data_IF_257251639805
#
_entry.id   IF_257251639805
#
_cell.length_a   1.000
_cell.length_b   1.000
_cell.length_c   1.000
_cell.angle_alpha   90.00
_cell.angle_beta   90.00
_cell.angle_gamma   90.00
#
_symmetry.space_group_name_H-M   'P 1'
#
loop_
_entity.id
_entity.type
_entity.pdbx_description
1 polymer ?
#
# COMPACT_ATOMS: atom_id res chain seq x y z
N UNK A 1 12.25 -8.50 30.52
CA UNK A 1 13.33 -7.66 29.63
C UNK A 1 13.69 -8.46 28.24
N UNK A 2 13.36 -9.65 27.97
CA UNK A 2 13.87 -10.33 26.05
C UNK A 2 12.57 -8.73 25.34
N UNK A 3 11.48 -8.57 25.61
CA UNK A 3 10.82 -8.21 25.01
C UNK A 3 11.73 -6.39 24.45
N UNK A 4 11.72 -5.10 25.58
CA UNK A 4 12.98 -3.99 25.38
C UNK A 4 14.01 -4.38 24.14
N UNK A 5 15.03 -5.71 24.38
CA UNK A 5 16.07 -5.68 23.63
C UNK A 5 15.23 -5.86 21.82
N UNK A 6 14.50 -6.62 22.06
CA UNK A 6 14.16 -6.88 20.41
C UNK A 6 13.90 -5.65 20.15
N UNK A 7 12.74 -4.70 20.90
CA UNK A 7 12.22 -3.49 20.45
C UNK A 7 13.05 -2.71 19.60
N UNK A 8 14.07 -2.43 20.68
CA UNK A 8 15.27 -1.64 20.76
C UNK A 8 16.23 -1.78 19.50
N UNK A 9 16.16 -3.51 18.90
CA UNK A 9 16.82 -4.02 17.82
C UNK A 9 16.12 -3.49 16.61
N UNK A 10 14.82 -3.27 16.34
CA UNK A 10 13.83 -3.22 15.48
C UNK A 10 13.88 -1.44 14.96
N UNK A 11 13.62 -0.83 16.32
CA UNK A 11 13.64 0.53 16.53
C UNK A 11 14.80 1.34 15.61
N UNK A 12 15.91 0.39 15.61
CA UNK A 12 17.43 0.85 14.92
C UNK A 12 17.56 0.28 13.67
N UNK A 13 16.69 -0.69 13.22
CA UNK A 13 16.42 -1.52 12.14
C UNK A 13 15.45 -0.15 11.56
N UNK A 14 14.64 0.20 12.04
CA UNK A 14 13.73 1.19 11.17
C UNK A 14 14.49 2.42 10.72
N UNK A 15 15.28 3.08 11.85
CA UNK A 15 15.99 4.37 11.36
C UNK A 15 17.18 4.11 10.75
N UNK A 16 17.81 2.69 10.81
CA UNK A 16 18.91 2.31 9.37
C UNK A 16 18.15 2.30 8.46
N UNK A 17 16.94 1.98 8.03
CA UNK A 17 16.07 1.49 6.88
C UNK A 17 15.73 2.81 5.99
N UNK A 18 15.19 3.99 7.29
CA UNK A 18 14.75 4.86 6.88
C UNK A 18 15.75 6.15 6.22
N UNK A 19 17.21 5.74 7.07
CA UNK A 19 18.02 6.76 6.54
C UNK A 19 19.08 6.19 5.24
N UNK A 20 18.76 5.01 4.78
CA UNK A 20 19.10 3.96 3.90
C UNK A 20 18.48 4.59 2.60
N UNK A 21 17.18 4.81 2.51
CA UNK A 21 16.10 4.80 1.59
C UNK A 21 16.67 7.05 1.34
N UNK A 22 16.55 7.53 2.80
CA UNK A 22 17.07 9.09 2.33
C UNK A 22 18.18 9.46 1.61
N UNK A 23 19.49 8.25 2.22
CA UNK A 23 20.91 8.72 1.53
C UNK A 23 20.28 8.45 0.16
N UNK A 24 19.65 6.75 -0.10
CA UNK A 24 19.55 6.92 -1.53
C UNK A 24 18.91 7.55 -2.67
N UNK A 25 18.01 8.54 -1.82
CA UNK A 25 16.98 9.48 -2.73
C UNK A 25 18.16 10.72 -2.65
N UNK A 26 18.79 10.86 -1.67
CA UNK A 26 19.87 12.24 -2.32
C UNK A 26 20.71 11.77 -2.86
N UNK A 27 21.45 10.60 -2.63
CA UNK A 27 22.68 10.41 -4.01
C UNK A 27 22.04 10.12 -5.17
N UNK A 28 20.55 10.43 -6.04
CA UNK A 28 20.02 9.91 -6.92
C UNK A 28 19.75 8.60 -7.36
N UNK A 29 20.45 7.92 -6.66
CA UNK A 29 20.56 6.16 -6.81
C UNK A 29 19.02 5.35 -6.70
N UNK A 30 17.90 6.23 -6.20
CA UNK A 30 16.74 5.55 -6.09
C UNK A 30 15.74 5.88 -7.45
N UNK A 31 16.19 7.07 -7.87
CA UNK A 31 15.79 8.03 -9.12
C UNK A 31 15.94 6.65 -10.19
N UNK A 32 17.45 6.75 -9.82
CA UNK A 32 18.11 6.04 -10.95
C UNK A 32 17.36 4.54 -11.32
N UNK A 33 17.29 3.59 -10.01
CA UNK A 33 16.65 2.82 -10.00
C UNK A 33 14.99 2.37 -10.30
N UNK A 34 14.48 3.55 -10.18
CA UNK A 34 13.03 3.82 -10.43
C UNK A 34 13.09 3.78 -11.96
N UNK A 35 13.85 4.52 -12.69
CA UNK A 35 13.60 4.48 -14.05
C UNK A 35 14.41 3.46 -14.67
N UNK A 36 15.10 2.78 -14.38
CA UNK A 36 15.91 1.34 -14.97
C UNK A 36 15.13 0.17 -14.96
N UNK A 37 14.77 0.06 -14.11
CA UNK A 37 13.77 -1.32 -13.82
C UNK A 37 12.58 -0.94 -13.15
N UNK A 38 11.47 0.03 -13.16
CA UNK A 38 10.24 0.09 -12.41
C UNK A 38 9.52 -0.79 -12.34
N UNK A 39 9.34 -2.52 -12.65
CA UNK A 39 8.77 -2.94 -12.21
C UNK A 39 9.55 -3.91 -10.82
N UNK A 40 10.94 -3.68 -10.97
CA UNK A 40 11.41 -4.55 -10.13
C UNK A 40 11.31 -3.76 -8.60
N UNK A 41 11.76 -2.21 -9.33
CA UNK A 41 11.66 -1.14 -8.06
C UNK A 41 9.90 -1.43 -7.26
N UNK A 42 8.92 -1.13 -8.05
CA UNK A 42 7.75 -1.29 -7.63
C UNK A 42 7.62 -2.80 -6.95
N UNK A 43 8.20 -3.68 -6.94
CA UNK A 43 7.92 -4.93 -6.82
C UNK A 43 8.48 -5.05 -5.18
N UNK A 44 9.74 -4.22 -4.76
CA UNK A 44 10.49 -4.42 -4.03
C UNK A 44 10.46 -3.44 -3.33
N UNK A 45 10.05 -2.07 -3.59
CA UNK A 45 9.34 -1.47 -2.63
C UNK A 45 8.58 -1.81 -1.92
N UNK A 46 6.84 -2.38 -2.69
CA UNK A 46 6.31 -2.84 -1.92
C UNK A 46 6.04 -3.68 -1.12
N UNK A 47 7.08 -4.71 -1.51
CA UNK A 47 7.32 -5.90 -0.73
C UNK A 47 7.80 -5.09 0.44
N UNK A 48 8.87 -4.53 0.81
CA UNK A 48 9.22 -3.83 1.68
C UNK A 48 8.15 -3.23 2.74
N UNK A 49 7.86 -1.93 2.11
CA UNK A 49 7.12 -0.70 2.85
C UNK A 49 5.79 -1.44 3.54
N UNK A 50 5.33 -2.06 2.74
CA UNK A 50 4.03 -2.78 3.17
C UNK A 50 4.19 -4.14 4.26
N UNK A 51 5.09 -4.75 3.92
CA UNK A 51 5.56 -5.79 5.20
C UNK A 51 6.16 -5.72 6.77
N UNK A 52 6.84 -4.24 6.49
CA UNK A 52 7.12 -3.10 7.38
C UNK A 52 6.13 -2.46 8.03
N UNK A 53 5.57 -2.15 7.36
CA UNK A 53 4.31 -1.83 8.14
C UNK A 53 3.38 -2.44 8.83
N UNK A 54 2.75 -3.52 8.13
CA UNK A 54 2.38 -4.63 8.80
C UNK A 54 2.78 -5.40 10.12
N UNK A 55 4.14 -5.69 9.92
CA UNK A 55 5.34 -6.11 11.37
C UNK A 55 5.12 -4.82 12.31
N UNK A 56 5.36 -4.21 12.23
CA UNK A 56 5.00 -2.87 12.94
C UNK A 56 3.74 -2.51 14.09
N UNK A 57 2.74 -2.40 12.80
CA UNK A 57 1.23 -3.02 13.47
C UNK A 57 1.15 -3.94 13.97
N UNK A 58 1.16 -4.97 14.04
CA UNK A 58 1.41 -6.35 14.66
C UNK A 58 1.98 -6.08 16.13
N UNK A 59 3.27 -5.39 16.45
CA UNK A 59 3.67 -4.96 17.47
C UNK A 59 2.68 -4.33 18.43
N UNK A 60 2.20 -3.03 17.58
CA UNK A 60 1.60 -1.80 18.29
C UNK A 60 0.09 -2.76 18.36
N UNK A 61 -0.05 -3.56 17.95
CA UNK A 61 -1.73 -3.74 18.30
C UNK A 61 -2.03 -5.16 19.36
N UNK A 62 -0.56 -5.88 19.18
CA UNK A 62 -0.64 -7.69 19.50
C UNK A 62 0.68 -7.46 21.01
N UNK A 63 1.28 -6.71 20.86
CA UNK A 63 2.44 -6.28 21.59
C UNK A 63 3.61 -7.44 21.24
N UNK A 64 3.46 -8.06 20.28
CA UNK A 64 4.80 -8.65 19.70
C UNK A 64 4.91 -8.77 18.37
N UNK A 65 6.26 -8.96 17.87
CA UNK A 65 6.94 -8.94 16.51
C UNK A 65 6.69 -10.61 15.90
N UNK A 66 5.64 -10.71 15.05
CA UNK A 66 5.56 -12.08 14.55
C UNK A 66 6.41 -12.24 13.13
N UNK A 67 7.84 -12.46 12.97
CA UNK A 67 7.92 -13.10 11.71
C UNK A 67 7.91 -14.49 11.61
N UNK A 68 7.22 -14.71 10.44
CA UNK A 68 6.81 -16.16 9.91
C UNK A 68 7.15 -16.29 8.52
N UNK A 69 6.66 -17.82 8.22
CA UNK A 69 6.56 -18.34 6.87
C UNK A 69 5.32 -17.40 6.10
N UNK A 70 4.42 -17.07 6.94
CA UNK A 70 3.10 -16.20 6.78
C UNK A 70 3.89 -14.49 6.32
N UNK A 71 4.81 -13.99 6.96
CA UNK A 71 5.08 -12.48 6.64
C UNK A 71 6.51 -13.02 5.35
N UNK A 72 6.62 -13.47 4.74
CA UNK A 72 7.43 -14.18 3.80
C UNK A 72 6.32 -13.94 2.53
N UNK A 73 5.55 -15.03 2.65
CA UNK A 73 4.36 -14.94 1.70
C UNK A 73 3.50 -13.62 1.24
N UNK A 74 3.04 -12.65 2.49
CA UNK A 74 2.32 -11.87 2.80
C UNK A 74 3.53 -10.69 1.88
N UNK A 75 4.89 -10.76 1.83
CA UNK A 75 5.72 -9.96 1.33
C UNK A 75 5.66 -10.50 -0.32
N UNK A 76 5.84 -11.19 -0.79
CA UNK A 76 5.31 -11.34 -2.23
C UNK A 76 3.98 -10.89 -2.68
N UNK A 77 3.15 -11.44 -1.77
CA UNK A 77 1.69 -10.62 -2.17
C UNK A 77 2.28 -9.11 -2.23
N UNK A 78 2.67 -8.23 -1.78
CA UNK A 78 2.73 -6.52 -1.77
C UNK A 78 3.79 -6.90 -3.15
N UNK A 79 4.37 -7.76 -3.24
CA UNK A 79 5.58 -7.19 -4.07
C UNK A 79 4.52 -7.27 -5.43
N UNK A 80 3.73 -8.80 -5.66
CA UNK A 80 2.82 -8.88 -6.79
C UNK A 80 2.02 -7.66 -6.77
N UNK A 81 1.68 -7.00 -5.71
CA UNK A 81 0.69 -6.10 -6.11
C UNK A 81 1.65 -4.34 -6.23
N UNK A 82 2.75 -4.67 -6.28
CA UNK A 82 3.68 -3.18 -6.51
C UNK A 82 3.88 -3.79 -8.41
N UNK A 83 3.94 -4.79 -8.56
CA UNK A 83 3.74 -5.19 -10.03
C UNK A 83 2.15 -4.45 -10.51
N UNK A 84 1.48 -5.11 -9.81
CA UNK A 84 0.19 -4.57 -10.61
C UNK A 84 0.33 -2.98 -10.92
N UNK A 85 0.31 -2.32 -9.71
CA UNK A 85 0.61 -0.88 -9.27
C UNK A 85 1.27 -0.09 -10.55
N UNK A 86 2.52 -0.88 -10.81
CA UNK A 86 3.60 -0.04 -11.62
C UNK A 86 2.54 0.09 -12.92
N UNK A 87 1.97 -1.36 -12.69
CA UNK A 87 1.27 -1.35 -14.73
C UNK A 87 0.32 -0.22 -14.66
N UNK A 88 -0.59 -0.23 -13.80
CA UNK A 88 -1.62 0.14 -13.89
C UNK A 88 -1.44 2.02 -13.84
N UNK A 89 -0.73 2.46 -12.97
CA UNK A 89 -0.15 3.88 -12.49
C UNK A 89 0.43 4.57 -14.43
N UNK A 90 1.28 3.49 -14.98
CA UNK A 90 1.55 4.21 -16.37
C UNK A 90 0.43 3.62 -17.55
N UNK A 91 0.03 2.99 -17.43
CA UNK A 91 -0.93 2.50 -18.46
C UNK A 91 -2.59 3.74 -18.21
N UNK A 92 -2.79 3.68 -17.04
CA UNK A 92 -4.11 5.29 -16.72
C UNK A 92 -3.10 6.67 -16.77
N UNK A 93 -2.40 6.76 -16.53
CA UNK A 93 -1.68 8.07 -16.46
C UNK A 93 -1.53 8.41 -18.03
N UNK A 94 -0.96 7.77 -19.17
CA UNK A 94 -0.67 8.02 -20.16
C UNK A 94 -1.50 8.08 -21.25
N UNK A 95 -2.53 7.12 -20.81
CA UNK A 95 -3.87 7.18 -21.94
C UNK A 95 -4.67 8.29 -21.34
N UNK A 96 -4.80 8.89 -19.59
CA UNK A 96 -5.51 9.82 -19.25
C UNK A 96 -4.74 11.13 -20.46
N UNK A 97 -3.70 11.34 -20.36
CA UNK A 97 -2.92 12.14 -20.95
C UNK A 97 -3.28 12.52 -22.80
N UNK A 98 -3.41 10.99 -23.51
CA UNK A 98 -3.89 11.16 -24.47
C UNK A 98 -5.26 11.65 -24.71
N UNK A 99 -6.28 11.18 -24.22
CA UNK A 99 -7.73 11.29 -24.04
C UNK A 99 -7.71 12.68 -23.65
N UNK A 100 -7.06 13.54 -23.15
CA UNK A 100 -7.02 14.76 -22.59
C UNK A 100 -6.72 15.58 -24.12
N UNK A 101 -5.56 15.68 -24.53
CA UNK A 101 -5.15 15.56 -25.50
C UNK A 101 -5.80 15.91 -26.80
N UNK A 102 -6.69 14.55 -27.27
CA UNK A 102 -7.53 14.62 -28.00
C UNK A 102 -8.78 15.00 -27.52
N UNK A 103 -8.96 16.33 -26.61
CA UNK A 103 -10.58 16.95 -26.65
C UNK A 103 -11.28 16.11 -26.07
N UNK A 104 -10.90 14.74 -25.60
CA UNK A 104 -12.54 13.57 -24.78
C UNK A 104 -12.74 14.16 -23.70
N UNK A 105 -11.59 14.31 -22.85
CA UNK A 105 -12.05 15.26 -21.40
C UNK A 105 -11.19 16.49 -21.49
N UNK A 106 -11.77 17.67 -20.58
CA UNK A 106 -11.90 19.39 -20.98
C UNK A 106 -10.39 18.94 -20.37
N UNK A 107 -9.42 20.35 -20.43
CA UNK A 107 -8.32 20.64 -19.21
C UNK A 107 -7.14 20.26 -20.30
N UNK A 108 -6.94 19.94 -21.15
CA UNK A 108 -5.83 19.02 -21.73
C UNK A 108 -4.55 20.29 -21.48
N UNK A 109 -3.33 19.69 -20.89
CA UNK A 109 -2.28 20.63 -20.71
C UNK A 109 -2.19 20.81 -19.16
N UNK A 110 -3.13 20.69 -18.71
CA UNK A 110 -3.45 21.50 -17.13
C UNK A 110 -3.09 19.74 -16.11
N UNK A 111 -1.65 19.90 -15.84
CA UNK A 111 -0.91 19.13 -15.28
C UNK A 111 -1.67 18.75 -13.35
N UNK A 112 -2.85 19.32 -12.76
CA UNK A 112 -3.54 19.10 -12.09
C UNK A 112 -4.80 18.38 -12.06
N UNK A 113 -4.87 18.73 -13.76
CA UNK A 113 -6.49 18.22 -14.15
C UNK A 113 -5.95 16.57 -14.93
N UNK A 114 -5.04 16.62 -15.33
CA UNK A 114 -4.35 14.89 -15.45
C UNK A 114 -3.92 14.08 -14.35
N UNK A 115 -3.33 14.73 -13.43
CA UNK A 115 -3.63 14.35 -11.89
C UNK A 115 -4.46 13.69 -11.29
N UNK A 116 -5.50 14.38 -11.45
CA UNK A 116 -6.94 14.09 -10.48
C UNK A 116 -7.51 13.27 -11.47
N UNK A 117 -8.00 13.17 -13.19
CA UNK A 117 -8.44 12.56 -13.57
C UNK A 117 -7.86 10.97 -13.42
N UNK A 118 -6.57 11.01 -13.77
CA UNK A 118 -5.89 9.78 -13.27
C UNK A 118 -5.91 9.25 -11.86
N UNK A 119 -5.84 9.79 -11.12
CA UNK A 119 -6.31 9.54 -9.38
C UNK A 119 -7.74 8.78 -8.82
N UNK A 120 -8.24 9.86 -9.86
CA UNK A 120 -9.82 9.20 -10.17
C UNK A 120 -9.90 7.95 -10.33
N UNK A 121 -9.65 7.82 -11.81
CA UNK A 121 -10.10 6.37 -12.49
C UNK A 121 -9.62 5.40 -11.35
N UNK A 122 -7.88 5.59 -11.01
CA UNK A 122 -7.05 4.22 -10.46
C UNK A 122 -7.92 4.14 -9.20
N UNK A 123 -8.54 5.17 -8.34
CA UNK A 123 -9.06 5.11 -7.20
C UNK A 123 -10.63 4.68 -7.54
N UNK A 124 -11.34 4.79 -8.42
CA UNK A 124 -12.71 3.99 -8.62
C UNK A 124 -12.92 3.06 -9.34
N UNK A 125 -11.67 2.64 -9.97
CA UNK A 125 -11.89 0.98 -11.58
C UNK A 125 -10.74 0.16 -10.44
N UNK A 126 -9.93 0.54 -10.11
CA UNK A 126 -8.74 -0.30 -10.11
C UNK A 126 -8.28 -0.97 -8.61
N UNK A 127 -8.02 -0.12 -8.03
CA UNK A 127 -8.37 0.33 -6.45
C UNK A 127 -8.84 -0.80 -5.67
N UNK A 128 -10.60 -0.36 -5.51
CA UNK A 128 -10.96 -1.30 -5.00
C UNK A 128 -10.86 -3.17 -5.31
N UNK A 129 -10.91 -3.09 -6.61
CA UNK A 129 -10.66 -4.94 -7.33
C UNK A 129 -9.26 -4.75 -6.65
N UNK A 130 -8.56 -4.54 -6.41
CA UNK A 130 -7.09 -4.34 -6.22
C UNK A 130 -6.81 -4.97 -4.50
N UNK A 131 -7.69 -3.61 -4.12
CA UNK A 131 -7.68 -4.13 -2.41
C UNK A 131 -8.64 -5.27 -1.84
N UNK A 132 -9.75 -5.76 -3.09
CA UNK A 132 -10.68 -7.02 -2.19
C UNK A 132 -9.65 -8.11 -2.66
N UNK A 133 -8.59 -8.72 -4.39
CA UNK A 133 -7.87 -9.05 -4.33
C UNK A 133 -6.81 -9.27 -2.65
N UNK A 134 -6.09 -8.17 -2.51
CA UNK A 134 -5.16 -8.28 -1.51
C UNK A 134 -5.83 -9.17 -0.46
N UNK A 135 -6.81 -8.55 0.36
CA UNK A 135 -7.64 -9.41 0.99
C UNK A 135 -7.86 -10.56 1.53
N UNK A 136 -8.44 -11.24 -0.14
CA UNK A 136 -8.86 -12.83 -0.30
C UNK A 136 -7.66 -13.57 0.08
N UNK A 137 -6.49 -13.09 -0.68
CA UNK A 137 -4.93 -14.10 -0.31
C UNK A 137 -3.82 -13.59 0.75
N UNK A 138 -3.98 -12.49 1.29
CA UNK A 138 -4.13 -12.09 2.69
C UNK A 138 -4.48 -13.43 3.71
N UNK A 139 -6.30 -13.29 3.67
CA UNK A 139 -6.85 -14.76 4.62
C UNK A 139 -6.11 -15.79 3.86
N UNK A 140 -6.64 -16.03 2.84
CA UNK A 140 -5.40 -17.17 2.34
C UNK A 140 -4.46 -17.62 2.52
N UNK A 141 -3.80 -17.07 2.51
CA UNK A 141 -2.24 -17.23 3.45
C UNK A 141 -2.36 -17.39 4.83
N UNK A 142 -2.99 -16.50 5.61
CA UNK A 142 -2.77 -16.38 6.63
C UNK A 142 -3.50 -18.11 7.10
N UNK A 143 -4.53 -18.47 6.87
CA UNK A 143 -5.19 -20.00 7.16
C UNK A 143 -4.31 -20.99 6.53
N UNK A 144 -3.13 -20.68 5.51
CA UNK A 144 -3.01 -21.91 5.03
C UNK A 144 -1.78 -21.79 5.76
N UNK A 145 -1.03 -21.09 6.16
CA UNK A 145 0.57 -20.95 6.77
C UNK A 145 0.66 -20.75 8.69
N UNK A 146 -0.84 -20.82 8.66
CA UNK A 146 -0.60 -19.81 10.14
C UNK A 146 -1.57 -21.35 11.11
N UNK A 147 -2.75 -21.59 10.37
CA UNK A 147 -3.68 -22.44 10.75
C UNK A 147 -3.14 -23.88 10.27
N UNK A 148 -2.67 -24.09 9.05
CA UNK A 148 -2.49 -25.00 8.05
C UNK A 148 -3.56 -25.82 7.57
N UNK A 149 -4.65 -24.73 6.98
CA UNK A 149 -5.61 -25.14 6.79
C UNK A 149 -5.93 -24.53 4.96
N UNK A 150 -6.50 -25.72 4.15
CA UNK A 150 -6.23 -25.12 2.99
C UNK A 150 -7.99 -24.92 2.42
N UNK A 151 -8.04 -23.34 2.48
CA UNK A 151 -9.36 -22.51 1.85
C UNK A 151 -9.25 -23.08 0.17
N UNK A 152 -10.87 -23.11 -0.10
CA UNK A 152 -11.36 -23.20 -1.66
C UNK A 152 -11.11 -21.51 -1.75
N UNK A 153 -10.92 -20.88 -3.49
CA UNK A 153 -11.62 -19.89 -3.49
C UNK A 153 -12.46 -19.34 -2.99
N UNK A 154 -13.66 -19.85 -3.16
CA UNK A 154 -15.29 -19.29 -2.21
C UNK A 154 -15.27 -18.95 -0.99
N UNK A 155 -14.71 -20.00 -0.18
CA UNK A 155 -13.99 -20.24 1.27
C UNK A 155 -12.91 -18.72 1.64
N UNK A 156 -12.04 -18.61 0.55
CA UNK A 156 -11.11 -17.29 1.34
C UNK A 156 -11.85 -15.84 0.32
N UNK A 157 -12.93 -15.84 -0.51
CA UNK A 157 -13.51 -15.13 -0.79
C UNK A 157 -14.67 -14.80 0.08
N UNK A 158 -15.73 -15.65 0.88
CA UNK A 158 -16.60 -14.93 1.86
C UNK A 158 -15.69 -14.98 3.09
N UNK A 159 -14.52 -14.81 3.64
CA UNK A 159 -13.64 -14.98 4.59
C UNK A 159 -13.75 -13.41 4.89
N UNK A 160 -13.86 -12.16 3.51
CA UNK A 160 -13.88 -11.43 3.55
C UNK A 160 -15.47 -10.28 4.61
N UNK A 161 -15.01 -9.52 4.92
CA UNK A 161 -16.50 -9.13 5.64
C UNK A 161 -16.92 -7.56 5.01
N UNK A 162 -17.26 -8.17 3.56
CA UNK A 162 -17.77 -7.34 2.69
C UNK A 162 -18.51 -6.08 2.48
N UNK A 163 -19.92 -6.10 3.58
CA UNK A 163 -19.96 -5.04 4.12
C UNK A 163 -19.21 -3.89 4.54
N UNK A 164 -18.52 -4.01 5.39
CA UNK A 164 -17.41 -3.12 6.27
C UNK A 164 -16.27 -2.80 5.44
N UNK A 165 -16.21 -3.43 4.51
CA UNK A 165 -15.02 -3.60 3.18
C UNK A 165 -15.02 -2.35 2.08
N UNK A 166 -16.64 -2.69 1.93
CA UNK A 166 -17.38 -1.80 0.87
C UNK A 166 -17.69 -0.54 1.45
N UNK A 167 -18.19 -0.57 3.00
CA UNK A 167 -18.41 0.99 3.44
C UNK A 167 -17.29 2.00 3.44
N UNK A 168 -16.21 1.15 4.10
CA UNK A 168 -14.84 1.24 4.22
C UNK A 168 -14.29 1.96 3.19
N UNK A 169 -14.16 1.16 1.97
CA UNK A 169 -12.76 1.61 1.05
C UNK A 169 -13.87 2.72 -0.11
N UNK A 170 -15.24 2.26 -0.38
CA UNK A 170 -15.73 3.22 -1.77
C UNK A 170 -16.22 4.59 -0.89
N UNK A 171 -17.07 4.03 0.36
CA UNK A 171 -17.71 5.25 0.74
C UNK A 171 -16.59 6.22 1.91
N UNK A 172 -15.60 5.73 2.55
CA UNK A 172 -14.85 6.88 3.16
C UNK A 172 -13.58 7.03 2.56
N UNK A 173 -12.56 5.80 2.53
CA UNK A 173 -11.26 5.97 2.17
C UNK A 173 -10.92 6.53 1.08
N UNK A 174 -11.82 6.07 -0.34
CA UNK A 174 -11.14 6.27 -1.41
C UNK A 174 -11.79 7.95 -1.65
N UNK A 175 -12.75 8.59 -1.71
CA UNK A 175 -13.08 9.92 -2.04
C UNK A 175 -12.55 10.79 -1.15
N UNK A 176 -11.78 11.10 0.53
CA UNK A 176 -11.68 11.46 1.19
C UNK A 176 -10.17 11.36 1.91
N UNK A 177 -9.38 10.13 1.18
CA UNK A 177 -8.20 10.20 1.09
C UNK A 177 -7.79 9.39 0.17
N UNK A 178 -8.13 8.34 -0.82
CA UNK A 178 -7.08 8.05 -1.72
C UNK A 178 -6.76 8.92 -3.26
N UNK A 179 -8.37 9.34 -3.31
CA UNK A 179 -8.05 10.34 -4.79
C UNK A 179 -7.61 11.76 -4.27
N UNK A 180 -7.39 12.42 -2.86
CA UNK A 180 -6.76 13.67 -2.60
C UNK A 180 -5.34 13.32 -2.90
N UNK A 181 -4.74 12.43 -2.43
CA UNK A 181 -3.50 11.68 -1.74
C UNK A 181 -2.96 11.68 -3.21
N UNK A 182 -3.33 10.26 -4.13
CA UNK A 182 -2.84 9.98 -5.53
C UNK A 182 -3.29 11.56 -6.36
N UNK A 183 -3.58 12.06 -6.50
CA UNK A 183 -3.76 13.25 -7.18
C UNK A 183 -2.53 14.10 -6.84
N UNK A 184 -2.23 14.74 -5.28
CA UNK A 184 -0.52 14.87 -5.10
C UNK A 184 0.41 13.44 -5.87
N UNK A 185 0.50 12.53 -5.55
CA UNK A 185 1.56 11.48 -5.96
C UNK A 185 1.87 12.07 -7.43
N UNK A 186 0.26 11.83 -8.53
CA UNK A 186 0.59 11.91 -9.50
C UNK A 186 0.70 13.01 -10.41
N UNK A 187 0.95 14.24 -9.40
CA UNK A 187 2.03 15.51 -9.65
C UNK A 187 3.67 15.26 -9.62
N UNK A 188 4.14 14.14 -9.09
CA UNK A 188 5.49 13.79 -8.60
C UNK A 188 6.09 13.61 -10.33
N UNK A 189 7.13 13.65 -10.40
CA UNK A 189 8.07 12.51 -11.58
C UNK A 189 7.68 11.58 -11.35
N UNK A 190 7.42 10.91 -12.86
CA UNK A 190 6.58 9.71 -13.18
C UNK A 190 7.81 8.55 -12.45
N UNK A 191 8.60 8.52 -12.58
CA UNK A 191 9.60 7.69 -11.58
C UNK A 191 9.77 7.46 -10.06
N UNK A 192 8.82 8.29 -9.58
CA UNK A 192 8.81 8.54 -8.13
C UNK A 192 6.91 8.19 -7.40
N UNK A 193 6.05 8.16 -8.79
CA UNK A 193 4.78 7.71 -8.27
C UNK A 193 4.68 6.61 -7.54
N UNK A 194 5.36 5.66 -7.90
CA UNK A 194 4.85 3.75 -7.22
C UNK A 194 5.74 4.19 -6.13
N UNK A 195 7.12 4.33 -5.94
CA UNK A 195 7.29 4.82 -4.69
C UNK A 195 6.57 5.56 -3.80
N UNK A 196 5.62 6.60 -3.88
CA UNK A 196 5.24 7.39 -3.22
C UNK A 196 3.97 6.69 -2.49
N UNK A 197 3.59 5.95 -3.64
CA UNK A 197 1.75 4.41 -3.35
C UNK A 197 2.67 4.02 -2.43
N UNK A 198 4.04 3.33 -2.79
CA UNK A 198 4.38 1.95 -2.09
C UNK A 198 4.69 2.75 -0.18
N UNK A 199 5.24 3.65 0.12
CA UNK A 199 5.29 4.53 1.14
C UNK A 199 4.03 5.55 1.59
N UNK A 200 2.87 5.56 1.16
CA UNK A 200 1.44 5.51 1.19
C UNK A 200 0.44 4.16 2.41
N UNK A 201 1.38 3.16 1.67
CA UNK A 201 0.56 1.41 1.77
C UNK A 201 1.09 1.48 3.73
N UNK A 202 2.41 1.69 3.70
CA UNK A 202 3.27 2.00 5.09
C UNK A 202 2.50 2.86 6.28
N UNK A 203 2.33 4.50 5.71
CA UNK A 203 1.49 5.36 5.90
C UNK A 203 0.18 4.98 6.17
N UNK A 204 -1.17 4.86 5.60
CA UNK A 204 -1.97 4.33 5.64
C UNK A 204 -1.94 2.99 6.89
N UNK A 205 -1.17 2.40 6.82
CA UNK A 205 -1.36 0.97 7.50
C UNK A 205 -1.02 1.41 9.25
N UNK A 206 0.05 2.10 9.02
CA UNK A 206 0.09 3.33 10.53
C UNK A 206 -0.75 3.86 10.94
N UNK A 207 -1.80 4.41 10.42
CA UNK A 207 -2.90 5.60 10.48
C UNK A 207 -4.19 4.69 11.16
N UNK A 208 -4.15 3.23 10.07
CA UNK A 208 -5.34 2.67 10.56
C UNK A 208 -4.91 2.09 11.76
N UNK A 209 -3.77 1.57 12.04
CA UNK A 209 -3.28 1.04 13.34
C UNK A 209 -3.28 2.12 14.46
N UNK A 210 -3.13 3.25 14.55
CA UNK A 210 -3.26 4.42 15.62
C UNK A 210 -4.82 4.54 15.70
N UNK A 211 -6.03 4.40 14.85
CA UNK A 211 -7.29 4.55 15.13
C UNK A 211 -7.58 3.35 15.86
N UNK A 212 -7.37 1.81 15.53
CA UNK A 212 -7.88 0.54 16.19
C UNK A 212 -7.17 0.83 17.68
N UNK A 213 -6.07 1.41 17.76
CA UNK A 213 -5.90 1.40 19.11
C UNK A 213 -6.15 2.77 19.75
N UNK A 214 -7.02 3.62 19.03
CA UNK A 214 -7.58 4.90 20.07
C UNK A 214 -9.07 4.09 20.43
N UNK A 215 -9.93 3.57 19.46
CA UNK A 215 -11.00 3.13 19.68
C UNK A 215 -11.12 2.09 21.12
N UNK A 216 -10.04 0.83 21.21
CA UNK A 216 -9.62 0.32 22.30
C UNK A 216 -9.66 1.42 23.54
N UNK A 217 -9.02 1.93 23.40
CA UNK A 217 -8.73 2.66 25.17
C UNK A 217 -9.90 3.58 25.17
N UNK A 218 -10.85 4.18 24.41
CA UNK A 218 -12.37 4.58 24.37
C UNK A 218 -13.51 3.60 25.07
N UNK A 219 -13.32 2.27 24.34
CA UNK A 219 -13.64 0.90 24.86
C UNK A 219 -13.72 0.20 26.25
N UNK A 220 -12.55 0.77 26.94
CA UNK A 220 -12.15 0.59 28.24
C UNK A 220 -12.12 1.36 29.19
N UNK A 221 -12.98 2.51 28.94
CA UNK A 221 -13.49 3.73 29.61
C UNK A 221 -14.75 4.20 29.85
N UNK A 222 -15.44 3.08 29.30
CA UNK A 222 -17.52 2.82 29.60
C UNK A 222 -17.47 1.31 30.07
#
# INVERSE_FOLDING_TARGET
MKGKKVDAAFAVGYVMFFSLIAYLVYSGMFDKFNATVPFVAGFVQFAIFSTTGELLSGRLLYGNWTISNVTFYKALLWGTSGLAVTIMFNVVSNGVVVVMENGLIPFGGNAFAVALVTSCLINLFFAPIHAAAIRIFSNYIEERFQNNHRMSAYEATMSVEWGEFVDFTFFKTVPFFWIPINTLGFLLPVNLRVAFAALLSFVFGMLMTLLKLRERRRGEKK
#
